data_IF_843820036779
#
_entry.id   IF_843820036779
#
_cell.length_a   1.000
_cell.length_b   1.000
_cell.length_c   1.000
_cell.angle_alpha   90.00
_cell.angle_beta   90.00
_cell.angle_gamma   90.00
#
_symmetry.space_group_name_H-M   'P 1'
#
loop_
_entity.id
_entity.type
_entity.pdbx_description
1 polymer ?
#
# COMPACT_ATOMS: atom_id res chain seq x y z
N UNK A 1 -2.46 -3.27 2.86
CA UNK A 1 -2.12 -2.70 4.68
C UNK A 1 -0.82 -3.64 4.70
N UNK A 2 -0.41 -5.21 4.40
CA UNK A 2 -0.17 -5.82 5.19
C UNK A 2 1.65 -5.69 4.47
N UNK A 3 1.89 -5.22 3.35
CA UNK A 3 3.00 -4.76 3.31
C UNK A 3 3.63 -3.37 3.41
N UNK A 4 2.38 -2.24 3.68
CA UNK A 4 2.47 -0.88 4.35
C UNK A 4 2.56 -1.39 5.66
N UNK A 5 2.24 -1.85 6.29
CA UNK A 5 2.54 -1.79 7.80
C UNK A 5 4.06 -2.57 7.93
N UNK A 6 4.02 -3.18 7.47
CA UNK A 6 5.16 -4.37 7.62
C UNK A 6 6.39 -3.33 7.55
N UNK A 7 6.46 -2.58 6.57
CA UNK A 7 7.40 -1.89 5.86
C UNK A 7 7.53 -0.31 6.62
N UNK A 8 6.62 0.06 7.21
CA UNK A 8 6.56 1.21 7.49
C UNK A 8 6.82 1.16 9.45
N UNK A 9 7.05 -0.31 9.78
CA UNK A 9 6.79 -0.09 11.54
C UNK A 9 8.74 -0.82 11.30
N UNK A 10 8.83 -1.40 10.14
CA UNK A 10 9.88 -1.97 10.31
C UNK A 10 11.37 -0.38 9.80
N UNK A 11 10.96 0.42 9.40
CA UNK A 11 11.45 1.52 9.02
C UNK A 11 12.67 1.94 9.94
N UNK A 12 11.81 2.42 11.24
CA UNK A 12 12.99 3.34 12.03
C UNK A 12 13.92 2.37 12.64
N UNK A 13 13.38 0.68 12.62
CA UNK A 13 14.81 -0.12 13.04
C UNK A 13 15.98 -0.51 12.11
N UNK A 14 15.20 -0.71 10.76
CA UNK A 14 16.38 -0.03 9.74
C UNK A 14 17.07 1.16 9.94
N UNK A 15 16.57 1.88 9.93
CA UNK A 15 17.40 3.55 9.92
C UNK A 15 18.51 3.31 10.99
N UNK A 16 18.01 2.86 12.32
CA UNK A 16 18.48 2.72 13.73
C UNK A 16 19.86 1.63 13.36
N UNK A 17 19.25 0.73 12.62
CA UNK A 17 21.01 -0.42 11.87
C UNK A 17 21.93 0.64 11.22
N UNK A 18 21.26 1.55 10.28
CA UNK A 18 22.42 2.06 9.62
C UNK A 18 23.09 3.39 10.09
N UNK A 19 22.95 3.38 11.39
CA UNK A 19 23.25 4.48 12.17
C UNK A 19 22.33 6.41 12.39
N UNK A 20 21.34 5.97 11.12
CA UNK A 20 20.45 7.21 11.76
C UNK A 20 19.39 7.63 12.95
N UNK A 21 19.65 9.36 13.35
CA UNK A 21 18.89 9.61 14.32
C UNK A 21 17.71 9.39 14.62
N UNK A 22 16.90 9.44 15.63
CA UNK A 22 15.28 9.04 16.02
C UNK A 22 14.85 10.63 15.05
N UNK A 23 15.36 11.51 15.14
CA UNK A 23 14.86 12.51 14.37
C UNK A 23 14.49 12.26 13.20
N UNK A 24 15.74 11.54 12.01
CA UNK A 24 16.11 11.67 10.39
C UNK A 24 14.67 10.25 10.41
N UNK A 25 14.05 9.59 11.75
CA UNK A 25 13.52 8.69 11.32
C UNK A 25 11.58 8.51 11.32
N UNK A 26 11.62 10.23 12.06
CA UNK A 26 10.50 10.63 12.60
C UNK A 26 10.35 11.30 11.28
N UNK A 27 10.98 11.94 10.90
CA UNK A 27 10.73 12.82 9.40
C UNK A 27 10.88 11.75 8.32
N UNK A 28 10.80 10.84 8.04
CA UNK A 28 10.66 9.88 7.33
C UNK A 28 9.16 9.28 7.45
N UNK A 29 9.11 8.97 8.80
CA UNK A 29 7.02 8.40 8.87
C UNK A 29 6.67 9.62 8.77
N UNK A 30 6.57 10.99 9.23
CA UNK A 30 6.17 12.00 8.90
C UNK A 30 5.75 12.48 7.41
N UNK A 31 6.64 12.58 6.58
CA UNK A 31 6.30 12.16 4.99
C UNK A 31 5.41 10.83 4.91
N UNK A 32 5.91 9.78 4.90
CA UNK A 32 4.85 8.77 4.75
C UNK A 32 3.50 8.73 5.10
N UNK A 33 3.15 9.58 5.94
CA UNK A 33 1.87 9.84 6.69
C UNK A 33 1.32 10.63 5.94
N UNK A 34 2.34 11.72 5.78
CA UNK A 34 1.22 12.86 4.80
C UNK A 34 0.97 12.19 3.07
N UNK A 35 1.97 11.22 2.62
CA UNK A 35 2.02 10.59 1.49
C UNK A 35 0.16 9.75 1.62
N UNK A 36 0.08 9.32 2.51
CA UNK A 36 -1.07 8.39 2.92
C UNK A 36 -2.34 9.14 2.72
N UNK A 37 -2.31 10.10 3.42
CA UNK A 37 -3.01 11.10 3.46
C UNK A 37 -3.38 12.18 2.68
N UNK A 38 -2.54 12.85 2.00
CA UNK A 38 -2.63 14.25 1.57
C UNK A 38 -3.69 13.87 0.03
N UNK A 39 -3.04 12.80 -0.55
CA UNK A 39 -3.92 12.50 -1.78
C UNK A 39 -5.21 12.20 -1.80
N UNK A 40 -5.62 11.80 -0.75
CA UNK A 40 -7.02 11.42 -0.30
C UNK A 40 -8.20 12.64 -1.02
N UNK A 41 -7.63 13.99 -0.40
CA UNK A 41 -8.12 15.30 -1.06
C UNK A 41 -8.59 14.97 -2.12
N UNK A 42 -7.62 14.48 -3.13
CA UNK A 42 -7.94 14.65 -4.76
C UNK A 42 -7.97 12.82 -5.17
N UNK A 43 -7.76 11.90 -4.74
CA UNK A 43 -7.97 10.39 -5.39
C UNK A 43 -9.45 10.16 -5.67
N UNK A 44 -10.50 10.63 -5.08
CA UNK A 44 -11.29 10.82 -5.47
C UNK A 44 -12.44 11.29 -6.51
N UNK A 45 -11.49 12.42 -6.70
CA UNK A 45 -11.91 12.91 -8.28
C UNK A 45 -10.80 12.32 -9.33
N UNK A 46 -9.94 11.86 -9.07
CA UNK A 46 -8.89 10.72 -9.80
C UNK A 46 -9.85 9.79 -10.31
N UNK A 47 -10.36 9.12 -9.37
CA UNK A 47 -11.39 7.63 -9.70
C UNK A 47 -12.50 7.93 -10.31
N UNK A 48 -12.79 9.43 -10.27
CA UNK A 48 -14.15 9.59 -10.96
C UNK A 48 -13.60 9.91 -12.53
N UNK A 49 -12.63 10.75 -12.67
CA UNK A 49 -12.21 10.86 -14.00
C UNK A 49 -11.63 9.90 -14.75
N UNK A 50 -10.68 8.98 -13.71
CA UNK A 50 -9.69 8.15 -14.86
C UNK A 50 -10.60 6.54 -14.55
N UNK A 51 -11.24 6.46 -13.51
CA UNK A 51 -11.74 5.06 -13.67
C UNK A 51 -11.10 4.43 -11.93
N UNK A 52 -11.94 3.47 -11.36
CA UNK A 52 -10.91 3.17 -9.88
C UNK A 52 -9.95 2.27 -10.88
N UNK A 53 -9.88 1.02 -11.27
CA UNK A 53 -8.88 0.05 -11.90
C UNK A 53 -7.63 0.79 -11.89
N UNK A 54 -7.94 1.45 -12.97
CA UNK A 54 -6.72 2.64 -13.02
C UNK A 54 -6.14 2.94 -12.21
N UNK A 55 -6.76 3.87 -11.01
CA UNK A 55 -5.97 4.46 -10.13
C UNK A 55 -5.23 3.31 -9.55
N UNK A 56 -6.05 2.19 -9.24
CA UNK A 56 -5.53 1.16 -8.20
C UNK A 56 -3.89 0.59 -9.22
N UNK A 57 -4.13 0.52 -10.69
CA UNK A 57 -3.15 0.04 -11.62
C UNK A 57 -1.71 0.86 -10.87
N UNK A 58 -2.32 2.50 -10.74
CA UNK A 58 -1.15 3.84 -10.95
C UNK A 58 -0.43 3.22 -9.29
N UNK A 59 -1.81 2.89 -8.29
CA UNK A 59 -0.94 2.52 -6.86
C UNK A 59 -0.16 1.51 -6.72
N UNK A 60 -0.53 0.27 -7.93
CA UNK A 60 0.48 -0.61 -7.74
C UNK A 60 2.23 -0.57 -8.38
N UNK A 61 1.87 0.18 -9.58
CA UNK A 61 3.06 0.66 -9.66
C UNK A 61 4.08 1.84 -9.24
N UNK A 62 3.43 2.54 -8.41
CA UNK A 62 3.88 2.78 -7.06
C UNK A 62 4.60 2.35 -6.12
N UNK A 63 3.84 1.31 -5.55
CA UNK A 63 4.43 0.11 -4.73
C UNK A 63 6.07 -0.30 -5.08
N UNK A 64 6.10 -0.51 -6.48
CA UNK A 64 7.13 -0.82 -7.09
C UNK A 64 7.97 -0.02 -7.33
N UNK A 65 7.72 0.76 -7.75
CA UNK A 65 8.87 1.66 -7.51
C UNK A 65 9.50 2.32 -6.25
N UNK A 66 8.52 2.27 -5.34
CA UNK A 66 9.03 2.63 -3.99
C UNK A 66 10.05 1.24 -3.68
N UNK A 67 9.79 -0.16 -3.68
CA UNK A 67 10.61 -0.90 -3.39
C UNK A 67 11.94 -0.87 -4.19
N UNK A 68 11.59 -0.54 -5.61
CA UNK A 68 13.14 -0.52 -6.12
C UNK A 68 13.91 0.77 -5.60
N UNK A 69 13.55 1.87 -4.96
CA UNK A 69 14.00 2.93 -5.04
C UNK A 69 14.68 2.46 -3.12
N UNK A 70 13.79 1.43 -2.83
CA UNK A 70 13.89 1.12 -0.73
C UNK A 70 15.46 -0.03 -1.23
N UNK A 71 15.41 -0.57 -2.53
CA UNK A 71 16.51 -1.80 -2.64
C UNK A 71 17.61 -1.08 -3.10
N UNK A 72 17.56 0.11 -3.67
CA UNK A 72 18.71 0.71 -4.35
C UNK A 72 19.74 1.58 -3.66
N UNK A 73 19.58 1.90 -1.85
CA UNK A 73 20.17 2.03 -1.12
C UNK A 73 19.66 2.24 -0.01
N UNK A 74 20.55 2.53 0.97
CA UNK A 74 20.38 2.74 2.68
C UNK A 74 20.52 4.30 3.16
N UNK A 75 20.55 5.19 2.18
CA UNK A 75 20.63 6.72 2.45
C UNK A 75 19.25 7.88 3.12
N UNK A 76 19.13 8.69 3.61
CA UNK A 76 18.19 9.20 4.26
C UNK A 76 17.34 9.74 2.78
N UNK A 77 17.75 10.21 1.81
CA UNK A 77 16.66 10.33 0.86
C UNK A 77 15.44 9.43 0.00
N UNK A 78 16.51 8.04 0.36
CA UNK A 78 16.01 6.72 -0.38
C UNK A 78 15.06 6.23 0.73
N UNK A 79 15.01 6.38 2.33
CA UNK A 79 13.93 6.07 2.73
C UNK A 79 12.67 6.98 3.06
N UNK A 80 13.28 8.32 2.81
CA UNK A 80 11.88 9.34 2.63
C UNK A 80 10.99 9.25 1.36
N UNK A 81 12.06 9.22 0.32
CA UNK A 81 11.09 8.84 -1.00
C UNK A 81 10.68 7.41 -1.32
N UNK A 82 11.24 6.20 -0.67
CA UNK A 82 10.37 5.05 -0.58
C UNK A 82 9.42 5.12 0.07
N UNK A 83 9.21 5.78 1.71
CA UNK A 83 8.21 5.72 2.57
C UNK A 83 7.19 6.79 2.20
N UNK A 84 7.35 7.52 1.20
CA UNK A 84 6.48 8.54 0.93
C UNK A 84 5.94 7.97 -0.17
N UNK A 85 6.28 6.97 -1.03
CA UNK A 85 5.60 6.39 -2.23
C UNK A 85 4.80 5.29 -1.84
N UNK A 86 5.49 4.49 -0.79
CA UNK A 86 4.66 3.56 0.10
C UNK A 86 3.11 3.70 0.63
N UNK A 87 3.27 5.41 1.59
CA UNK A 87 1.97 5.81 1.72
C UNK A 87 1.02 6.34 0.62
N UNK A 88 1.66 7.17 -0.47
CA UNK A 88 0.97 7.77 -1.80
C UNK A 88 0.01 5.96 -2.81
N UNK A 89 0.98 4.93 -2.62
CA UNK A 89 0.92 3.71 -3.20
C UNK A 89 -0.45 3.02 -2.37
N UNK A 90 -0.03 3.59 -0.76
CA UNK A 90 -1.46 2.48 -0.34
C UNK A 90 -2.47 3.69 -0.52
N UNK A 91 -2.76 4.85 -0.26
CA UNK A 91 -3.88 5.62 -0.64
C UNK A 91 -4.55 4.97 -1.89
N UNK A 92 -3.79 5.03 -3.01
CA UNK A 92 -4.32 4.94 -4.13
C UNK A 92 -5.34 3.67 -4.00
N UNK A 93 -4.40 2.74 -3.63
CA UNK A 93 -4.90 0.80 -3.70
C UNK A 93 -6.28 1.05 -2.84
N UNK A 94 -5.90 1.61 -1.56
CA UNK A 94 -7.00 1.59 -0.24
C UNK A 94 -8.54 2.25 -0.73
N UNK A 95 -8.15 3.50 -1.47
CA UNK A 95 -9.23 4.21 -1.87
C UNK A 95 -10.12 3.45 -2.90
N UNK A 96 -9.91 3.26 -3.73
CA UNK A 96 -9.71 2.45 -4.99
C UNK A 96 -10.40 0.83 -4.31
N UNK A 97 -10.27 0.24 -3.71
CA UNK A 97 -10.17 -1.10 -3.23
C UNK A 97 -11.88 -0.81 -2.35
N UNK A 98 -12.03 0.19 -1.15
CA UNK A 98 -13.00 0.22 -0.53
C UNK A 98 -14.16 1.03 -1.63
N UNK A 99 -13.79 1.84 -2.24
CA UNK A 99 -15.25 2.11 -3.57
C UNK A 99 -15.23 0.93 -4.27
N UNK A 100 -14.36 0.03 -4.89
CA UNK A 100 -15.03 -1.15 -5.41
C UNK A 100 -15.31 -2.06 -4.31
N UNK A 101 -15.49 -2.29 -3.62
CA UNK A 101 -16.21 -3.33 -2.15
C UNK A 101 -17.73 -2.21 -2.28
N UNK A 102 -17.50 -1.34 -1.78
CA UNK A 102 -19.22 -0.06 -1.25
C UNK A 102 -19.82 -0.26 -2.95
N UNK A 103 -19.42 -0.62 -4.31
CA UNK A 103 -20.14 -0.78 -5.53
C UNK A 103 -20.78 -2.34 -5.45
N UNK A 104 -19.78 -3.54 -4.70
CA UNK A 104 -20.64 -4.60 -4.99
C UNK A 104 -21.22 -4.73 -3.60
N UNK A 105 -21.60 -4.60 -2.67
CA UNK A 105 -22.76 -4.79 -2.08
C UNK A 105 -24.12 -4.26 -2.04
N UNK A 106 -25.11 -4.43 -1.52
CA UNK A 106 -26.20 -4.26 -1.17
C UNK A 106 -26.47 -3.41 0.16
N UNK A 107 -27.49 -2.86 0.28
CA UNK A 107 -27.39 -1.86 1.45
C UNK A 107 -27.05 -2.18 2.70
N UNK A 108 -27.86 -3.55 3.11
CA UNK A 108 -28.25 -4.70 4.18
C UNK A 108 -26.51 -5.07 4.43
N UNK A 109 -26.06 -5.34 3.17
CA UNK A 109 -24.54 -6.12 3.41
C UNK A 109 -23.27 -5.30 3.52
N UNK A 110 -23.28 -3.58 3.43
CA UNK A 110 -22.32 -2.59 3.55
C UNK A 110 -21.75 -2.70 5.07
N UNK A 111 -21.82 -2.81 6.05
CA UNK A 111 -21.68 -2.63 7.34
C UNK A 111 -21.13 -3.84 8.25
N UNK A 112 -22.19 -5.17 7.04
CA UNK A 112 -20.99 -6.26 7.63
C UNK A 112 -20.33 -6.49 6.95
N UNK A 113 -20.24 -6.23 5.80
CA UNK A 113 -19.22 -6.02 4.52
C UNK A 113 -17.53 -5.45 4.97
N UNK A 114 -18.03 -3.87 5.65
CA UNK A 114 -16.76 -3.15 5.68
C UNK A 114 -16.09 -3.74 7.41
N UNK A 115 -17.07 -4.23 8.45
CA UNK A 115 -16.91 -4.65 9.70
C UNK A 115 -15.76 -5.92 9.14
N UNK A 116 -15.96 -6.80 8.14
CA UNK A 116 -15.28 -8.04 8.08
C UNK A 116 -13.60 -7.92 7.10
N UNK A 117 -13.96 -6.06 6.48
CA UNK A 117 -12.45 -5.68 5.66
C UNK A 117 -12.04 -5.17 7.02
N UNK A 118 -12.46 -4.79 8.00
CA UNK A 118 -11.68 -4.00 8.77
C UNK A 118 -11.38 -4.69 9.86
N UNK A 119 -11.88 -5.94 10.59
CA UNK A 119 -11.43 -6.97 11.24
C UNK A 119 -10.20 -7.71 10.19
N UNK A 120 -10.15 -8.35 9.12
CA UNK A 120 -8.81 -8.14 8.34
C UNK A 120 -7.90 -7.54 8.27
N UNK A 121 -8.19 -6.40 8.20
CA UNK A 121 -7.17 -5.41 8.19
C UNK A 121 -6.55 -4.98 9.37
N UNK A 122 -7.21 -5.05 10.32
CA UNK A 122 -6.50 -4.82 11.47
C UNK A 122 -5.73 -6.45 11.83
N UNK A 123 -6.37 -7.39 12.02
CA UNK A 123 -4.99 -8.87 11.84
C UNK A 123 -3.46 -9.05 11.18
N UNK A 124 -4.28 -8.45 9.68
CA UNK A 124 -2.77 -8.61 8.79
C UNK A 124 -1.92 -7.14 9.46
N UNK A 125 -2.49 -5.92 9.90
CA UNK A 125 -1.75 -5.01 10.50
C UNK A 125 -0.38 -5.71 12.16
N UNK A 126 -1.64 -5.96 12.85
CA UNK A 126 -1.06 -6.91 14.18
C UNK A 126 0.11 -8.06 13.34
N UNK A 127 -0.32 -8.81 12.75
CA UNK A 127 0.72 -9.85 12.09
C UNK A 127 1.96 -9.16 11.89
N UNK A 128 1.72 -8.14 10.79
CA UNK A 128 2.76 -7.60 10.20
C UNK A 128 3.39 -6.48 10.98
N UNK A 129 2.86 -6.27 11.78
CA UNK A 129 3.39 -4.89 12.67
C UNK A 129 4.40 -5.67 13.79
N UNK A 130 4.02 -6.86 14.19
CA UNK A 130 4.83 -7.84 14.96
C UNK A 130 6.20 -8.89 14.05
N UNK A 131 5.46 -9.00 12.61
CA UNK A 131 6.62 -9.83 12.50
C UNK A 131 7.90 -8.69 11.74
N UNK A 132 7.60 -7.63 12.02
CA UNK A 132 8.31 -6.69 10.93
C UNK A 132 9.86 -6.45 11.93
N UNK A 133 9.88 -6.37 12.92
CA UNK A 133 10.53 -6.25 13.98
C UNK A 133 11.64 -7.52 14.05
N UNK A 134 10.70 -8.59 14.39
CA UNK A 134 11.54 -10.05 13.92
C UNK A 134 12.43 -9.82 12.61
N UNK A 135 11.59 -9.70 11.66
CA UNK A 135 12.09 -9.77 10.00
C UNK A 135 13.35 -9.10 9.89
N UNK A 136 13.57 -7.31 10.37
CA UNK A 136 14.19 -6.59 10.01
C UNK A 136 15.69 -7.05 10.99
N UNK A 137 15.42 -7.75 11.66
CA UNK A 137 16.85 -7.92 12.70
C UNK A 137 17.66 -9.35 12.62
N UNK A 138 16.23 -9.91 11.92
CA UNK A 138 17.01 -11.35 11.21
C UNK A 138 17.30 -11.53 10.18
N UNK A 139 16.73 -10.65 9.01
CA UNK A 139 16.72 -10.67 7.62
C UNK A 139 17.50 -9.47 7.37
N UNK A 140 17.12 -8.50 7.68
CA UNK A 140 17.88 -7.19 7.42
C UNK A 140 16.59 -6.37 6.17
N UNK A 141 17.08 -5.30 6.03
CA UNK A 141 15.95 -4.16 5.35
C UNK A 141 15.68 -4.57 3.59
N UNK A 142 16.83 -5.14 3.31
CA UNK A 142 16.84 -5.87 1.40
C UNK A 142 15.91 -6.81 2.09
N UNK A 143 16.24 -7.90 2.47
CA UNK A 143 15.21 -8.97 2.38
C UNK A 143 13.72 -8.96 2.57
N UNK A 144 13.39 -7.85 3.40
CA UNK A 144 12.01 -7.20 3.92
C UNK A 144 11.28 -6.92 2.54
N UNK A 145 11.97 -5.54 1.81
CA UNK A 145 11.74 -5.16 1.11
C UNK A 145 11.62 -6.45 -0.37
N UNK A 146 12.25 -7.17 -0.56
CA UNK A 146 12.06 -8.38 -1.61
C UNK A 146 11.38 -9.12 -1.38
N UNK A 147 10.78 -9.77 0.03
CA UNK A 147 9.44 -10.02 0.25
C UNK A 147 8.18 -9.26 -0.21
N UNK A 148 8.09 -8.19 -0.09
CA UNK A 148 6.78 -7.35 -0.28
C UNK A 148 6.72 -7.54 -1.63
N UNK A 149 7.57 -7.87 -2.39
CA UNK A 149 7.50 -7.89 -4.09
C UNK A 149 6.57 -8.94 -4.31
N UNK A 150 6.28 -10.13 -3.64
CA UNK A 150 5.11 -11.03 -3.74
C UNK A 150 4.24 -10.43 -3.80
N UNK A 151 3.36 -9.95 -2.46
CA UNK A 151 2.52 -9.64 -1.98
C UNK A 151 1.57 -8.33 -2.90
N UNK A 152 2.60 -7.30 -3.77
CA UNK A 152 2.42 -6.70 -4.54
C UNK A 152 2.28 -6.80 -6.16
N UNK A 153 2.76 -7.62 -6.36
CA UNK A 153 2.97 -8.71 -7.82
C UNK A 153 0.95 -9.54 -7.59
N UNK A 154 1.31 -9.78 -6.68
CA UNK A 154 -0.15 -10.67 -6.69
C UNK A 154 -1.28 -10.02 -6.69
N UNK A 155 -1.33 -8.57 -6.03
CA UNK A 155 -2.23 -7.26 -6.14
C UNK A 155 -2.18 -7.10 -7.82
N UNK A 156 -0.98 -6.97 -8.52
CA UNK A 156 -1.32 -6.20 -9.43
C UNK A 156 -1.36 -7.78 -10.80
N UNK A 157 -1.53 -8.63 -10.37
CA UNK A 157 -1.99 -9.78 -11.43
C UNK A 157 -3.81 -9.89 -11.10
N UNK A 158 -3.91 -9.48 -9.67
CA UNK A 158 -5.61 -9.67 -9.62
C UNK A 158 -6.30 -8.34 -9.84
N UNK A 159 -6.00 -7.44 -10.32
CA UNK A 159 -6.23 -5.91 -11.02
C UNK A 159 -5.83 -6.08 -12.79
N UNK A 160 -5.17 -7.02 -13.11
CA UNK A 160 -4.81 -6.93 -14.33
C UNK A 160 -5.97 -8.05 -14.85
N UNK A 161 -6.55 -8.76 -14.10
CA UNK A 161 -7.41 -9.97 -14.34
C UNK A 161 -8.43 -9.56 -14.16
N UNK A 162 -9.12 -8.62 -13.20
CA UNK A 162 -10.22 -7.80 -12.98
C UNK A 162 -10.29 -6.93 -14.39
N UNK A 163 -9.38 -6.04 -14.98
CA UNK A 163 -9.35 -5.12 -15.94
C UNK A 163 -9.62 -6.07 -17.73
N UNK A 164 -9.48 -6.81 -17.67
CA UNK A 164 -9.37 -8.08 -18.34
C UNK A 164 -10.87 -8.57 -18.86
N UNK A 165 -11.19 -9.11 -17.42
CA UNK A 165 -12.64 -9.43 -17.21
C UNK A 165 -14.22 -8.67 -17.48
N UNK A 166 -13.78 -6.88 -17.09
CA UNK A 166 -14.43 -6.08 -17.21
C UNK A 166 -14.49 -5.39 -18.99
N UNK A 167 -13.24 -5.37 -19.70
CA UNK A 167 -12.95 -5.26 -21.08
C UNK A 167 -13.98 -6.54 -22.07
N UNK A 168 -14.07 -7.90 -21.42
CA UNK A 168 -14.88 -9.41 -21.78
C UNK A 168 -16.04 -9.29 -21.69
N UNK A 169 -16.31 -8.08 -20.62
CA UNK A 169 -18.43 -8.43 -20.78
C UNK A 169 -19.18 -7.92 -21.78
N UNK A 170 -19.85 -8.04 -22.28
CA UNK A 170 -20.00 -7.52 -23.37
C UNK A 170 -21.05 -6.69 -22.77
N UNK A 171 -21.19 -5.37 -23.70
CA UNK A 171 -21.85 -3.70 -22.98
C UNK A 171 -23.36 -4.57 -23.39
N UNK A 172 -24.14 -5.11 -22.32
CA UNK A 172 -25.79 -4.71 -22.28
C UNK A 172 -26.02 -3.44 -22.89
N UNK A 173 -26.80 -3.62 -23.76
CA UNK A 173 -27.54 -2.57 -24.12
C UNK A 173 -28.59 -2.69 -23.27
N UNK A 174 -28.91 -1.25 -22.57
CA UNK A 174 -30.01 -0.59 -21.91
C UNK A 174 -30.91 0.09 -22.66
#
# INVERSE_FOLDING_TARGET
>A
YGVMSLLMAATPLAMQVCGFSFDDAALVLEWHVIGMFAPGFFTGHLIKKFGTLQIMAVGVVINFVCIAIALSGVALHQFLISLFLLGLGWNFLFTGSTTLAMKAWTPAEKDRGQAAINFFVFATMAVTSFASGALVTTQGWMWLNIGSLLPVALTGVALMWMVIKQKSAPATSV
#
